data_IF_560316500244
#
_entry.id   IF_560316500244
#
_cell.length_a   1.000
_cell.length_b   1.000
_cell.length_c   1.000
_cell.angle_alpha   90.00
_cell.angle_beta   90.00
_cell.angle_gamma   90.00
#
_symmetry.space_group_name_H-M   'P 1'
#
loop_
_entity.id
_entity.type
_entity.pdbx_description
1 polymer ?
#
# COMPACT_ATOMS: atom_id res chain seq x y z
N UNK A 1 -17.16 -48.74 -16.86
CA UNK A 1 -16.02 -48.15 -15.86
C UNK A 1 -15.23 -47.16 -15.94
N UNK A 2 -15.84 -46.16 -15.68
CA UNK A 2 -14.64 -44.92 -15.97
C UNK A 2 -14.02 -44.20 -15.04
N UNK A 3 -12.93 -44.97 -14.42
CA UNK A 3 -12.04 -44.25 -13.49
C UNK A 3 -11.47 -42.77 -13.38
N UNK A 4 -12.24 -41.91 -12.56
CA UNK A 4 -12.02 -40.84 -11.94
C UNK A 4 -10.81 -40.32 -11.94
N UNK A 5 -9.75 -40.01 -12.79
CA UNK A 5 -8.51 -39.60 -12.74
C UNK A 5 -8.43 -38.57 -11.54
N UNK A 6 -7.78 -38.84 -10.70
CA UNK A 6 -7.54 -38.22 -9.49
C UNK A 6 -6.56 -36.78 -9.53
N UNK A 7 -7.03 -35.60 -10.12
CA UNK A 7 -6.59 -34.39 -9.86
C UNK A 7 -6.96 -33.46 -8.74
N UNK A 8 -6.63 -33.46 -7.70
CA UNK A 8 -6.83 -32.33 -6.61
C UNK A 8 -6.33 -32.42 -5.01
N UNK A 9 -5.79 -33.46 -5.09
CA UNK A 9 -4.92 -33.26 -3.97
C UNK A 9 -4.05 -32.13 -4.06
N UNK A 10 -2.99 -31.46 -4.89
CA UNK A 10 -1.87 -31.04 -4.67
C UNK A 10 -2.43 -29.75 -3.99
N UNK A 11 -3.67 -28.97 -4.63
CA UNK A 11 -4.35 -27.48 -4.90
C UNK A 11 -4.15 -27.84 -3.61
N UNK A 12 -5.53 -28.69 -2.61
CA UNK A 12 -5.60 -28.73 -1.37
C UNK A 12 -4.69 -28.79 -0.15
N UNK A 13 -3.37 -29.40 -0.08
CA UNK A 13 -2.41 -29.15 0.65
C UNK A 13 -1.56 -28.12 0.78
N UNK A 14 -1.69 -27.19 -0.89
CA UNK A 14 -0.57 -26.00 -0.74
C UNK A 14 -1.50 -24.82 0.12
N UNK A 15 -3.01 -25.15 -0.17
CA UNK A 15 -3.69 -24.08 0.37
C UNK A 15 -3.79 -24.52 1.92
N UNK A 16 -4.07 -25.83 2.48
CA UNK A 16 -4.10 -25.59 3.98
C UNK A 16 -2.21 -25.68 4.35
N UNK A 17 -1.35 -25.89 4.13
CA UNK A 17 -0.52 -25.29 4.26
C UNK A 17 -0.30 -23.54 4.65
N UNK A 18 -0.71 -22.63 3.43
CA UNK A 18 -0.56 -21.44 3.26
C UNK A 18 -1.03 -20.80 4.43
N UNK A 19 -2.81 -21.72 4.53
CA UNK A 19 -3.44 -20.82 6.00
C UNK A 19 -3.19 -21.25 7.37
N UNK A 20 -1.85 -22.09 7.12
CA UNK A 20 -1.50 -22.32 8.66
C UNK A 20 -0.56 -21.65 8.86
N UNK A 21 0.41 -21.18 7.58
CA UNK A 21 1.12 -20.26 7.99
C UNK A 21 0.79 -18.84 8.38
N UNK A 22 -0.01 -18.36 7.51
CA UNK A 22 -0.55 -16.99 6.92
C UNK A 22 -1.04 -16.68 8.71
N UNK A 23 -2.00 -17.50 9.25
CA UNK A 23 -2.52 -17.31 10.54
C UNK A 23 -1.39 -17.29 11.49
N UNK A 24 -0.30 -18.07 11.74
CA UNK A 24 0.82 -18.21 11.86
C UNK A 24 1.48 -17.40 12.33
N UNK A 25 1.90 -16.41 11.28
CA UNK A 25 2.28 -15.14 10.56
C UNK A 25 1.22 -13.85 11.89
N UNK A 26 -0.05 -13.94 11.34
CA UNK A 26 -0.37 -12.80 11.34
C UNK A 26 -0.74 -13.00 13.13
N UNK A 27 -0.93 -13.74 14.11
CA UNK A 27 -0.87 -14.24 15.19
C UNK A 27 0.48 -13.67 15.82
N UNK A 28 1.79 -13.98 15.32
CA UNK A 28 3.06 -13.64 15.86
C UNK A 28 3.65 -11.88 15.54
N UNK A 29 3.29 -11.68 14.61
CA UNK A 29 3.55 -10.30 13.60
C UNK A 29 2.77 -9.47 13.98
N UNK A 30 1.48 -9.66 14.17
CA UNK A 30 0.35 -8.61 13.56
C UNK A 30 -0.21 -8.85 12.11
N UNK A 31 -1.13 -8.29 11.21
CA UNK A 31 -1.29 -8.67 10.31
C UNK A 31 -0.41 -7.68 9.55
N UNK A 32 0.04 -7.52 8.51
CA UNK A 32 1.34 -6.95 7.72
C UNK A 32 0.68 -5.34 7.90
N UNK A 33 0.83 -4.41 8.46
CA UNK A 33 0.63 -3.18 8.54
C UNK A 33 1.18 -2.96 7.24
N UNK A 34 0.67 -2.95 6.68
CA UNK A 34 0.55 -1.51 5.57
C UNK A 34 0.23 -0.15 5.87
N UNK A 35 1.97 0.24 6.72
CA UNK A 35 1.67 1.43 7.70
C UNK A 35 3.28 1.29 8.16
N UNK A 36 3.97 2.21 8.06
CA UNK A 36 5.14 2.01 8.41
C UNK A 36 6.05 1.72 9.42
N UNK A 37 5.21 0.99 10.28
CA UNK A 37 5.92 0.20 11.99
C UNK A 37 5.57 1.41 12.74
N UNK A 38 5.08 2.59 12.55
CA UNK A 38 4.66 4.05 13.19
C UNK A 38 3.29 4.11 13.53
N UNK A 39 2.51 3.76 14.46
CA UNK A 39 1.05 4.67 14.60
C UNK A 39 1.09 6.10 13.29
N UNK A 40 0.54 5.94 11.82
CA UNK A 40 0.51 7.00 11.29
C UNK A 40 -0.22 8.15 12.07
N UNK A 41 0.82 9.28 12.28
CA UNK A 41 0.47 10.68 13.32
C UNK A 41 -0.88 11.42 12.77
N UNK A 42 -2.01 11.64 13.35
CA UNK A 42 -2.82 12.04 12.98
C UNK A 42 -2.41 13.49 12.11
N UNK A 43 -2.91 12.88 10.54
CA UNK A 43 -2.92 13.68 9.38
C UNK A 43 -3.24 15.30 9.62
N UNK A 44 -2.61 16.00 10.23
CA UNK A 44 -2.95 17.38 10.32
C UNK A 44 -2.75 18.21 9.44
N UNK A 45 -4.21 18.15 8.48
CA UNK A 45 -4.03 18.91 7.23
C UNK A 45 -4.02 20.33 7.59
N UNK A 46 -4.17 21.08 8.63
CA UNK A 46 -3.91 22.13 9.46
C UNK A 46 -2.85 22.67 8.61
N UNK A 47 -1.44 21.95 9.12
CA UNK A 47 -0.73 22.81 9.03
C UNK A 47 0.16 22.74 7.54
N UNK A 48 -0.10 23.55 6.74
CA UNK A 48 0.44 23.77 5.35
C UNK A 48 2.37 23.45 5.41
N UNK A 49 2.60 22.29 5.38
CA UNK A 49 3.99 22.46 5.56
C UNK A 49 4.85 23.04 4.19
N UNK A 50 5.64 23.48 4.43
CA UNK A 50 7.15 24.79 3.87
C UNK A 50 7.39 23.48 2.37
N UNK A 51 7.21 23.60 1.32
CA UNK A 51 8.01 23.42 0.38
C UNK A 51 9.18 23.01 0.58
N UNK A 52 9.82 21.56 0.27
CA UNK A 52 11.45 21.48 0.95
C UNK A 52 12.22 22.07 -0.48
N UNK A 53 11.44 22.50 -1.25
CA UNK A 53 12.53 23.01 -2.61
C UNK A 53 12.46 24.55 -2.83
N UNK A 54 11.40 25.11 -2.39
CA UNK A 54 10.87 26.67 -2.77
C UNK A 54 10.59 27.50 -1.69
N UNK A 55 10.51 26.91 -0.48
CA UNK A 55 10.12 26.99 0.76
C UNK A 55 8.74 27.73 1.22
N UNK A 56 7.86 27.71 0.09
CA UNK A 56 6.61 28.10 0.14
C UNK A 56 5.52 27.50 0.55
N UNK A 57 4.38 27.60 1.00
CA UNK A 57 3.34 26.60 1.49
C UNK A 57 2.73 26.09 0.55
N UNK A 58 2.61 24.19 0.64
CA UNK A 58 2.32 23.62 -0.69
C UNK A 58 1.00 24.04 -0.84
N UNK A 59 -0.22 24.80 -0.25
CA UNK A 59 -0.80 24.89 -0.56
C UNK A 59 -1.20 25.66 -2.09
N UNK A 60 0.35 26.59 -1.99
CA UNK A 60 0.49 27.61 -3.34
C UNK A 60 0.86 26.39 -4.89
N UNK A 61 1.24 25.18 -4.61
CA UNK A 61 1.76 24.55 -5.31
C UNK A 61 0.65 24.22 -6.51
N UNK A 62 1.20 23.73 -7.57
CA UNK A 62 -0.14 23.35 -8.61
C UNK A 62 0.28 21.71 -8.58
N UNK A 63 -0.75 21.01 -8.77
CA UNK A 63 -0.69 19.30 -8.21
C UNK A 63 -1.28 19.21 -9.78
N UNK A 64 -0.23 18.55 -10.61
CA UNK A 64 -0.61 17.76 -12.23
C UNK A 64 -1.19 16.25 -12.02
N UNK A 65 -2.05 16.18 -11.78
CA UNK A 65 -2.71 14.27 -11.56
C UNK A 65 -2.55 14.18 -13.38
N UNK A 66 -1.55 13.24 -13.90
CA UNK A 66 -1.80 12.89 -15.36
C UNK A 66 -2.69 11.62 -15.19
N UNK A 67 -3.63 11.30 -15.98
CA UNK A 67 -4.79 10.28 -15.91
C UNK A 67 -3.76 8.85 -16.63
N UNK A 68 -4.17 7.82 -15.85
CA UNK A 68 -4.03 6.64 -15.42
C UNK A 68 -2.78 6.31 -14.30
N UNK A 69 -3.05 5.23 -13.63
CA UNK A 69 -2.40 4.63 -12.27
C UNK A 69 -0.66 4.67 -12.14
N UNK A 70 -0.63 5.22 -13.55
CA UNK A 70 0.93 4.74 -14.10
C UNK A 70 1.96 5.76 -13.69
N UNK A 71 1.31 7.38 -13.76
CA UNK A 71 2.35 8.12 -13.36
C UNK A 71 2.37 9.13 -12.18
N UNK A 72 3.16 9.13 -11.85
CA UNK A 72 3.40 9.81 -10.60
C UNK A 72 2.97 11.24 -10.37
N UNK A 73 1.92 11.34 -9.50
CA UNK A 73 1.91 13.41 -9.14
C UNK A 73 3.08 13.98 -9.50
N UNK A 74 3.03 15.20 -10.07
CA UNK A 74 3.94 16.09 -9.90
C UNK A 74 3.33 17.32 -9.28
N UNK A 75 4.15 17.63 -8.83
CA UNK A 75 4.43 18.86 -7.72
C UNK A 75 4.73 20.24 -8.62
N UNK A 76 4.47 21.25 -8.76
CA UNK A 76 4.93 22.28 -9.43
C UNK A 76 5.18 23.59 -8.68
N UNK A 77 6.04 24.11 -8.43
CA UNK A 77 6.70 25.15 -7.48
C UNK A 77 5.75 26.60 -7.79
N UNK A 78 5.36 27.44 -7.24
CA UNK A 78 4.59 29.08 -7.91
C UNK A 78 6.14 29.57 -8.20
N UNK A 79 5.64 30.43 -9.19
CA UNK A 79 6.47 31.20 -10.00
C UNK A 79 6.20 32.56 -9.85
N UNK A 80 6.40 33.25 -8.13
CA UNK A 80 6.80 34.55 -7.61
C UNK A 80 7.98 34.61 -6.90
#
# INVERSE_FOLDING_TARGET
MVGARTKGRTVGRFGQWYERWNSTLIAKMGPSQIGAGHPEGVDDRTVDRGCPICGKPLSRHQVIRPEGQVRSSTLVCPRD
#
